data_IF_953267783981
#
_entry.id   IF_953267783981
#
_cell.length_a   1.000
_cell.length_b   1.000
_cell.length_c   1.000
_cell.angle_alpha   90.00
_cell.angle_beta   90.00
_cell.angle_gamma   90.00
#
_symmetry.space_group_name_H-M   'P 1'
#
loop_
_entity.id
_entity.type
_entity.pdbx_description
1 polymer ?
#
# COMPACT_ATOMS: atom_id res chain seq x y z
N UNK A 1 -58.30 16.32 78.73
CA UNK A 1 -57.38 15.58 78.26
C UNK A 1 -57.74 14.96 76.98
N UNK A 2 -57.03 15.15 75.63
CA UNK A 2 -57.28 14.81 74.45
C UNK A 2 -57.38 13.81 74.54
N UNK A 3 -57.92 12.91 73.58
CA UNK A 3 -57.71 11.93 72.42
C UNK A 3 -58.21 12.21 71.12
N UNK A 4 -57.29 12.08 69.89
CA UNK A 4 -57.83 12.61 68.36
C UNK A 4 -57.12 11.03 68.35
N UNK A 5 -57.82 9.61 67.26
CA UNK A 5 -57.06 9.32 66.44
C UNK A 5 -57.13 9.87 64.85
N UNK A 6 -55.47 9.37 64.70
CA UNK A 6 -54.80 9.86 63.31
C UNK A 6 -55.01 8.63 62.52
N UNK A 7 -55.65 8.17 61.35
CA UNK A 7 -55.65 7.70 60.32
C UNK A 7 -54.61 7.60 59.65
N UNK A 8 -53.65 6.76 58.80
CA UNK A 8 -53.03 7.06 58.25
C UNK A 8 -52.99 6.34 57.02
N UNK A 9 -53.41 6.78 55.84
CA UNK A 9 -53.65 6.56 54.85
C UNK A 9 -52.38 6.12 53.85
N UNK A 10 -52.20 4.56 53.65
CA UNK A 10 -50.57 4.20 52.87
C UNK A 10 -50.75 4.38 51.47
N UNK A 11 -50.62 5.69 51.00
CA UNK A 11 -50.89 5.79 49.13
C UNK A 11 -49.61 5.15 48.25
N UNK A 12 -49.68 3.64 48.01
CA UNK A 12 -48.95 2.80 47.18
C UNK A 12 -48.88 3.64 45.72
N UNK A 13 -47.62 3.96 45.48
CA UNK A 13 -47.21 4.40 44.72
C UNK A 13 -46.93 3.42 43.15
N UNK A 14 -47.51 3.04 42.79
CA UNK A 14 -47.26 2.10 41.43
C UNK A 14 -46.24 2.95 40.25
N UNK A 15 -45.14 2.88 40.70
CA UNK A 15 -43.75 2.93 39.51
C UNK A 15 -44.02 1.95 38.20
N UNK A 16 -44.70 1.69 37.23
CA UNK A 16 -44.74 1.62 35.96
C UNK A 16 -43.22 1.07 35.70
N UNK A 17 -42.62 0.08 35.75
CA UNK A 17 -41.70 0.37 34.40
C UNK A 17 -41.77 0.16 33.19
N UNK A 18 -41.50 1.22 32.24
CA UNK A 18 -41.34 1.63 31.07
C UNK A 18 -40.45 0.52 30.62
N UNK A 19 -40.21 -0.37 30.57
CA UNK A 19 -39.03 -1.02 29.88
C UNK A 19 -39.12 -0.44 28.24
N UNK A 20 -38.62 0.67 27.81
CA UNK A 20 -37.76 1.35 26.87
C UNK A 20 -37.14 -0.07 26.64
N UNK A 21 -37.64 -1.08 25.29
CA UNK A 21 -37.20 -1.76 24.51
C UNK A 21 -35.77 -0.88 23.44
N UNK A 22 -34.37 -0.60 24.25
CA UNK A 22 -33.51 0.22 23.36
C UNK A 22 -33.97 -0.73 21.96
N UNK A 23 -33.75 0.34 21.02
CA UNK A 23 -34.27 0.21 19.82
C UNK A 23 -32.87 -0.20 19.27
N UNK A 24 -32.65 -1.48 18.20
CA UNK A 24 -31.89 -2.27 18.18
C UNK A 24 -30.73 -1.74 16.38
N UNK A 25 -29.90 -1.46 16.90
CA UNK A 25 -29.48 -0.40 15.85
C UNK A 25 -27.86 -1.25 15.64
N UNK A 26 -28.06 -1.05 14.13
CA UNK A 26 -26.72 -1.85 13.22
C UNK A 26 -26.08 -0.91 13.06
N UNK A 27 -24.80 -1.42 13.93
CA UNK A 27 -23.89 -0.13 13.75
C UNK A 27 -22.71 -0.64 12.09
N UNK A 28 -22.13 -0.24 11.45
CA UNK A 28 -21.05 -0.78 11.13
C UNK A 28 -19.56 0.26 10.58
N UNK A 29 -18.73 -0.52 10.55
CA UNK A 29 -17.03 0.05 10.28
C UNK A 29 -17.21 0.64 9.39
N UNK A 30 -16.66 2.15 9.71
CA UNK A 30 -16.68 3.54 8.30
C UNK A 30 -16.27 2.70 7.28
N UNK A 31 -15.70 1.53 6.92
CA UNK A 31 -15.21 1.23 5.55
C UNK A 31 -16.44 0.40 4.79
N UNK A 32 -17.34 0.18 5.48
CA UNK A 32 -18.83 -0.64 5.20
C UNK A 32 -19.87 0.89 4.99
N UNK A 33 -19.99 1.68 4.41
CA UNK A 33 -20.84 2.71 3.93
C UNK A 33 -21.63 3.27 2.89
N UNK A 34 -22.66 3.80 2.85
CA UNK A 34 -22.77 4.86 1.33
C UNK A 34 -21.93 5.07 0.51
N UNK A 35 -21.93 5.06 -0.73
CA UNK A 35 -20.44 4.83 -1.89
C UNK A 35 -19.85 4.52 -1.23
N UNK A 36 -19.52 3.71 -1.22
CA UNK A 36 -18.56 2.41 -1.32
C UNK A 36 -18.47 1.28 -2.74
N UNK A 37 -17.16 1.03 -2.63
CA UNK A 37 -16.76 0.11 -3.65
C UNK A 37 -16.53 -0.98 -3.31
N UNK A 38 -17.55 -2.39 -3.56
CA UNK A 38 -17.11 -3.91 -3.11
C UNK A 38 -16.41 -4.53 -4.13
N UNK A 39 -15.45 -5.66 -4.05
CA UNK A 39 -14.65 -5.83 -4.82
C UNK A 39 -15.94 -6.87 -5.95
N UNK A 40 -15.42 -6.98 -6.63
CA UNK A 40 -16.11 -8.31 -7.92
C UNK A 40 -16.07 -9.12 -7.90
N UNK A 41 -16.66 -10.14 -8.53
CA UNK A 41 -16.64 -11.48 -8.61
C UNK A 41 -15.97 -12.47 -7.37
N UNK A 42 -17.02 -12.08 -6.27
CA UNK A 42 -16.20 -12.08 -4.95
C UNK A 42 -17.32 -12.53 -4.02
N UNK A 43 -16.67 -13.08 -2.89
CA UNK A 43 -17.25 -13.09 -2.10
C UNK A 43 -16.64 -12.47 -0.99
N UNK A 44 -17.45 -11.39 -0.63
CA UNK A 44 -17.06 -10.10 0.38
C UNK A 44 -17.76 -10.00 1.41
N UNK A 45 -16.76 -10.15 2.66
CA UNK A 45 -17.81 -10.01 4.00
C UNK A 45 -18.01 -8.38 4.00
N UNK A 46 -19.11 -9.08 4.97
CA UNK A 46 -19.63 -7.15 5.56
C UNK A 46 -19.66 -7.78 7.06
N UNK A 47 -19.89 -6.95 7.87
CA UNK A 47 -19.85 -7.09 9.53
C UNK A 47 -19.43 -5.44 10.04
N UNK A 48 -20.21 -5.86 11.65
CA UNK A 48 -20.61 -5.42 12.69
C UNK A 48 -21.00 -5.50 13.59
N UNK A 49 -21.88 -4.33 14.63
CA UNK A 49 -22.63 -4.85 15.27
C UNK A 49 -23.82 -4.57 15.17
N UNK A 50 -24.63 -5.58 16.21
CA UNK A 50 -26.05 -5.26 16.26
C UNK A 50 -26.73 -5.49 17.35
N UNK A 51 -27.99 -5.03 18.24
CA UNK A 51 -28.42 -5.49 19.28
C UNK A 51 -29.16 -6.90 18.88
N UNK A 52 -30.15 -6.94 17.91
CA UNK A 52 -30.47 -7.91 17.63
C UNK A 52 -29.79 -9.52 17.41
N UNK A 53 -30.73 -10.66 17.83
CA UNK A 53 -30.29 -12.11 17.65
C UNK A 53 -29.54 -12.33 16.51
N UNK A 54 -30.45 -11.92 15.01
CA UNK A 54 -29.98 -12.15 13.85
C UNK A 54 -29.83 -10.84 12.96
N UNK A 55 -28.84 -10.64 12.34
CA UNK A 55 -29.19 -9.84 11.04
C UNK A 55 -29.02 -10.27 10.13
N UNK A 56 -29.79 -9.69 8.90
CA UNK A 56 -30.55 -10.33 7.71
C UNK A 56 -30.23 -8.98 6.85
N UNK A 57 -29.24 -9.56 5.62
CA UNK A 57 -28.74 -8.76 4.67
C UNK A 57 -29.52 -9.23 3.41
N UNK A 58 -29.61 -8.34 2.17
CA UNK A 58 -30.22 -7.75 1.06
C UNK A 58 -29.95 -7.27 0.34
N UNK A 59 -29.07 -7.97 -1.19
CA UNK A 59 -28.52 -7.27 -1.75
C UNK A 59 -29.23 -7.16 -3.23
N UNK A 60 -29.08 -5.76 -3.71
CA UNK A 60 -30.36 -5.18 -4.60
C UNK A 60 -29.80 -6.08 -6.17
N UNK A 61 -28.48 -6.04 -6.22
CA UNK A 61 -28.07 -6.58 -7.83
C UNK A 61 -28.76 -8.40 -8.01
N UNK A 62 -29.01 -9.28 -6.99
CA UNK A 62 -29.81 -10.77 -7.13
C UNK A 62 -30.65 -10.81 -5.96
N UNK A 63 -31.39 -10.08 -5.64
CA UNK A 63 -32.33 -9.97 -4.54
C UNK A 63 -31.80 -11.20 -3.61
N UNK A 64 -30.62 -11.71 -3.22
CA UNK A 64 -30.49 -12.64 -2.22
C UNK A 64 -30.68 -12.35 -1.27
N UNK A 65 -30.59 -13.16 -0.62
CA UNK A 65 -30.85 -13.37 1.08
C UNK A 65 -30.22 -13.93 2.27
N UNK A 66 -29.30 -12.84 2.69
CA UNK A 66 -28.15 -13.75 3.77
C UNK A 66 -28.43 -13.44 5.26
N UNK A 67 -28.29 -14.20 6.10
CA UNK A 67 -28.48 -14.62 7.70
C UNK A 67 -27.08 -14.68 8.82
N UNK A 68 -26.83 -14.11 9.82
CA UNK A 68 -25.73 -13.91 10.52
C UNK A 68 -26.48 -14.08 11.99
N UNK A 69 -25.83 -15.13 12.74
CA UNK A 69 -25.85 -14.49 14.21
C UNK A 69 -25.22 -13.53 14.81
N UNK A 70 -25.67 -12.98 15.90
CA UNK A 70 -25.22 -12.14 16.60
C UNK A 70 -24.23 -12.87 17.62
N UNK A 71 -23.01 -12.44 17.86
CA UNK A 71 -22.81 -13.55 19.16
C UNK A 71 -22.81 -12.87 20.43
N UNK A 72 -22.08 -13.45 21.35
CA UNK A 72 -22.38 -12.86 22.78
C UNK A 72 -21.74 -11.63 22.81
N UNK A 73 -20.76 -10.88 22.23
CA UNK A 73 -20.58 -9.85 22.36
C UNK A 73 -21.27 -8.50 21.17
N UNK A 74 -22.08 -8.75 20.43
CA UNK A 74 -22.92 -7.71 20.02
C UNK A 74 -22.20 -8.30 18.32
N UNK A 75 -21.07 -9.15 18.04
CA UNK A 75 -20.67 -9.30 16.81
C UNK A 75 -20.91 -9.73 15.62
N UNK A 76 -21.41 -9.81 14.39
CA UNK A 76 -22.12 -10.11 13.58
C UNK A 76 -21.19 -10.36 12.16
N UNK A 77 -20.87 -10.91 11.07
CA UNK A 77 -20.22 -11.27 9.97
C UNK A 77 -20.78 -12.40 9.40
N UNK A 78 -20.91 -12.33 7.94
CA UNK A 78 -21.53 -12.83 7.14
C UNK A 78 -20.70 -12.47 5.26
N UNK A 79 -20.65 -13.18 4.44
CA UNK A 79 -19.85 -13.05 2.83
C UNK A 79 -21.36 -12.94 1.90
N UNK A 80 -21.25 -11.88 1.17
CA UNK A 80 -22.04 -12.02 0.28
C UNK A 80 -21.35 -11.99 -1.06
N UNK A 81 -22.07 -12.61 -2.13
CA UNK A 81 -21.50 -13.03 -3.42
C UNK A 81 -21.96 -11.76 -4.68
N UNK A 82 -20.76 -10.84 -5.04
CA UNK A 82 -20.42 -9.98 -6.09
C UNK A 82 -20.90 -10.30 -7.80
N UNK A 83 -21.26 -9.73 -8.12
CA UNK A 83 -21.39 -9.95 -9.50
C UNK A 83 -20.18 -9.51 -10.17
N UNK A 84 -20.30 -8.88 -11.72
CA UNK A 84 -19.00 -8.38 -12.38
C UNK A 84 -19.44 -7.21 -12.14
N UNK A 85 -18.58 -6.28 -12.07
CA UNK A 85 -18.59 -4.81 -11.88
C UNK A 85 -20.49 -3.72 -12.57
N UNK A 86 -20.36 -2.93 -11.65
CA UNK A 86 -21.60 -2.51 -11.86
C UNK A 86 -22.23 -1.66 -10.78
N UNK A 87 -23.11 -0.89 -11.03
CA UNK A 87 -24.10 -0.17 -9.72
C UNK A 87 -24.69 1.16 -10.55
N UNK A 88 -24.86 1.96 -9.37
CA UNK A 88 -25.37 1.67 -8.03
C UNK A 88 -25.91 1.16 -7.39
N UNK A 89 -25.94 0.16 -6.34
CA UNK A 89 -26.99 -0.35 -5.91
C UNK A 89 -27.30 -0.47 -4.44
N UNK A 90 -28.21 -0.67 -3.92
CA UNK A 90 -28.55 -0.94 -2.28
C UNK A 90 -28.03 -2.26 -1.78
N UNK A 91 -27.82 -1.86 -0.44
CA UNK A 91 -27.67 -3.12 0.26
C UNK A 91 -28.57 -2.71 2.48
N UNK A 92 -30.09 -3.73 2.04
CA UNK A 92 -30.49 -4.27 3.12
C UNK A 92 -30.16 -4.87 4.39
N UNK A 93 -30.09 -4.41 5.15
CA UNK A 93 -29.66 -4.98 6.65
C UNK A 93 -31.01 -4.54 7.50
N UNK A 94 -31.35 -5.75 8.50
CA UNK A 94 -32.53 -5.38 9.15
C UNK A 94 -31.88 -6.77 10.11
N UNK A 95 -32.21 -6.34 11.99
CA UNK A 95 -31.96 -6.94 13.03
C UNK A 95 -33.27 -7.02 13.61
N UNK A 96 -34.27 -6.02 13.22
CA UNK A 96 -35.43 -5.34 13.92
C UNK A 96 -35.83 -4.26 13.53
N UNK A 97 -34.41 -3.21 13.09
CA UNK A 97 -34.61 -2.47 12.43
C UNK A 97 -33.56 -2.23 10.94
N UNK A 98 -34.60 -1.29 10.03
CA UNK A 98 -34.34 -1.11 8.91
C UNK A 98 -32.83 -0.05 8.57
N UNK A 99 -32.17 -0.43 7.96
CA UNK A 99 -30.76 0.41 7.36
C UNK A 99 -30.78 -0.03 6.32
N UNK A 100 -30.10 0.70 5.26
CA UNK A 100 -30.02 0.95 3.57
C UNK A 100 -28.66 1.42 3.32
N UNK A 101 -27.73 0.85 2.81
CA UNK A 101 -26.77 1.25 2.32
C UNK A 101 -27.23 1.69 0.90
N UNK A 102 -26.62 2.51 0.11
CA UNK A 102 -26.91 3.59 -1.11
C UNK A 102 -25.66 3.59 -1.95
N UNK A 103 -25.59 3.55 -2.92
CA UNK A 103 -24.64 4.45 -4.25
C UNK A 103 -23.63 2.99 -3.77
N UNK A 104 -24.01 1.68 -3.67
CA UNK A 104 -22.97 0.97 -3.55
C UNK A 104 -22.58 0.54 -4.79
N UNK A 105 -21.31 0.25 -5.36
CA UNK A 105 -20.77 0.30 -6.81
C UNK A 105 -19.74 -1.60 -6.40
N UNK A 106 -19.91 -2.01 -7.55
CA UNK A 106 -19.20 -3.25 -7.32
C UNK A 106 -18.12 -2.97 -8.43
N UNK A 107 -16.74 -3.30 -8.28
CA UNK A 107 -16.07 -2.80 -9.13
C UNK A 107 -14.55 -3.67 -8.54
N UNK A 108 -12.79 -2.95 -8.88
CA UNK A 108 -12.14 -3.42 -7.95
C UNK A 108 -11.63 -2.63 -6.91
N UNK A 109 -10.66 -3.46 -5.94
CA UNK A 109 -10.75 -2.63 -4.84
C UNK A 109 -9.07 -2.33 -4.28
N UNK A 110 -8.35 -1.23 -4.17
CA UNK A 110 -7.09 -1.17 -4.24
C UNK A 110 -6.74 -1.10 -2.40
N UNK A 111 -5.77 -1.43 -1.82
CA UNK A 111 -5.01 -0.50 -0.34
C UNK A 111 -3.93 -0.03 -0.97
N UNK A 112 -3.66 1.03 -1.04
CA UNK A 112 -2.74 2.06 -0.94
C UNK A 112 -1.76 2.81 0.33
N UNK A 113 -0.60 1.39 0.73
CA UNK A 113 0.16 2.10 1.92
C UNK A 113 1.17 2.19 2.07
N UNK A 114 1.89 2.45 3.04
CA UNK A 114 3.12 2.98 2.84
C UNK A 114 3.53 4.01 4.16
N UNK A 115 4.70 4.87 3.60
CA UNK A 115 4.78 6.46 4.42
C UNK A 115 4.37 7.66 3.76
N UNK A 116 5.15 8.87 3.64
CA UNK A 116 5.19 9.90 3.09
C UNK A 116 4.66 10.31 1.64
N UNK A 117 5.53 9.44 0.90
CA UNK A 117 5.70 9.14 -0.59
C UNK A 117 4.84 8.85 -1.32
N UNK A 118 3.91 7.58 -0.16
CA UNK A 118 2.14 7.23 -0.76
C UNK A 118 1.57 8.16 -0.45
N UNK A 119 1.79 8.50 0.93
CA UNK A 119 0.31 9.68 1.58
C UNK A 119 0.77 11.13 1.24
N UNK A 120 1.30 11.19 -0.10
CA UNK A 120 1.65 12.85 -0.88
C UNK A 120 0.30 13.34 -1.57
N UNK A 121 -0.29 14.10 -0.75
CA UNK A 121 -1.71 14.50 -1.66
C UNK A 121 -1.48 15.37 -2.91
N UNK A 122 -2.44 15.26 -3.44
CA UNK A 122 -2.36 16.02 -4.95
C UNK A 122 -2.73 17.83 -4.10
N UNK A 123 -2.93 18.39 -3.77
CA UNK A 123 -3.03 19.48 -2.85
C UNK A 123 -1.74 19.86 -2.29
N UNK A 124 -0.47 19.25 -2.19
CA UNK A 124 0.47 19.18 -1.30
C UNK A 124 1.09 20.58 -1.27
N UNK A 125 1.69 20.93 -0.38
CA UNK A 125 2.47 21.98 0.10
C UNK A 125 3.55 22.64 -0.69
N UNK A 126 3.74 23.90 -0.99
CA UNK A 126 4.70 24.31 -1.90
C UNK A 126 6.25 23.50 -2.10
N UNK A 127 6.38 22.90 -0.85
CA UNK A 127 7.88 22.69 -0.70
C UNK A 127 7.68 20.96 -1.22
N UNK A 128 6.42 20.08 -1.54
CA UNK A 128 6.46 18.59 -1.62
C UNK A 128 5.25 18.79 -2.84
N UNK A 129 5.90 19.74 -3.94
CA UNK A 129 4.80 19.56 -5.13
C UNK A 129 4.54 18.09 -5.72
N UNK A 130 3.58 18.21 -6.49
CA UNK A 130 3.49 16.68 -7.61
C UNK A 130 2.69 17.50 -8.67
N UNK A 131 4.36 16.90 -9.71
CA UNK A 131 3.71 17.41 -11.31
C UNK A 131 2.29 17.44 -11.66
N UNK A 132 1.15 18.18 -12.46
CA UNK A 132 0.33 17.93 -13.27
C UNK A 132 -1.00 18.05 -11.62
N UNK A 133 -0.72 18.07 -10.80
CA UNK A 133 -1.63 18.89 -9.82
C UNK A 133 -3.02 19.01 -9.90
N UNK A 134 -3.10 20.54 -10.79
CA UNK A 134 -3.67 21.07 -11.09
C UNK A 134 -4.69 20.76 -12.21
N UNK A 135 -4.18 19.79 -12.86
CA UNK A 135 -5.10 18.98 -13.86
C UNK A 135 -5.30 18.41 -13.27
N UNK A 136 -5.06 17.22 -11.92
CA UNK A 136 -5.62 16.25 -11.48
C UNK A 136 -6.84 16.70 -10.77
N UNK A 137 -7.13 18.02 -10.08
CA UNK A 137 -8.13 18.52 -8.87
C UNK A 137 -9.57 19.00 -10.09
N UNK A 138 -8.42 19.78 -11.33
CA UNK A 138 -9.57 20.32 -12.38
C UNK A 138 -10.64 19.20 -13.09
N UNK A 139 -9.84 18.12 -13.33
CA UNK A 139 -10.53 16.74 -13.92
C UNK A 139 -11.44 16.15 -12.81
N UNK A 140 -11.57 16.14 -11.57
CA UNK A 140 -11.80 15.57 -10.58
C UNK A 140 -12.77 14.79 -10.86
N UNK A 141 -13.97 15.44 -11.35
CA UNK A 141 -15.21 14.99 -11.77
C UNK A 141 -15.78 14.13 -12.35
N UNK A 142 -14.63 13.98 -13.53
CA UNK A 142 -15.10 13.30 -14.72
C UNK A 142 -14.78 11.59 -14.42
N UNK A 143 -14.48 11.28 -13.57
CA UNK A 143 -14.22 9.85 -12.92
C UNK A 143 -14.93 9.67 -11.81
N UNK A 144 -16.58 10.05 -11.86
CA UNK A 144 -17.65 9.67 -10.71
C UNK A 144 -17.78 8.45 -10.33
N UNK A 145 -17.21 6.88 -10.65
CA UNK A 145 -17.38 5.52 -10.66
C UNK A 145 -15.75 5.30 -9.53
N UNK A 146 -14.73 6.41 -9.58
CA UNK A 146 -13.50 5.70 -8.54
C UNK A 146 -14.01 6.43 -7.48
N UNK A 147 -13.72 5.75 -6.35
CA UNK A 147 -14.18 5.96 -4.81
C UNK A 147 -13.19 6.36 -4.06
N UNK A 148 -12.98 6.78 -2.98
CA UNK A 148 -11.82 6.95 -2.52
C UNK A 148 -12.05 7.27 -0.81
N UNK A 149 -11.30 6.30 -0.25
CA UNK A 149 -11.53 6.13 1.32
C UNK A 149 -10.16 6.36 1.66
N UNK A 150 -10.14 7.29 2.85
CA UNK A 150 -8.57 7.90 3.36
C UNK A 150 -8.44 7.36 4.63
N UNK A 151 -8.21 6.83 5.69
CA UNK A 151 -7.51 6.10 6.80
C UNK A 151 -7.20 7.46 7.30
N UNK A 152 -7.09 8.25 8.09
CA UNK A 152 -6.85 8.66 9.48
C UNK A 152 -5.45 8.63 9.99
N UNK A 153 -4.63 9.16 9.81
CA UNK A 153 -3.00 9.24 10.59
C UNK A 153 -3.49 8.89 11.53
N UNK A 154 -3.08 7.82 12.85
CA UNK A 154 -3.00 7.67 13.84
C UNK A 154 -2.26 6.44 14.64
N UNK A 155 -2.14 5.79 16.00
CA UNK A 155 -1.11 5.12 16.30
C UNK A 155 -1.80 4.60 17.64
N UNK A 156 -2.29 3.46 17.49
CA UNK A 156 -2.43 2.74 19.20
C UNK A 156 -2.32 1.28 19.48
N UNK A 157 -1.92 0.99 21.16
CA UNK A 157 -0.99 0.13 21.20
C UNK A 157 -2.16 -1.04 21.02
N UNK A 158 -3.60 -1.18 21.20
CA UNK A 158 -4.27 -2.09 20.77
C UNK A 158 -5.01 -1.61 19.35
N UNK A 159 -5.62 -2.62 19.13
CA UNK A 159 -6.00 -3.18 17.36
C UNK A 159 -7.06 -2.34 17.32
N UNK A 160 -7.84 -1.55 16.57
CA UNK A 160 -8.92 -0.59 16.86
C UNK A 160 -9.82 -1.06 15.85
N UNK A 161 -10.58 -1.18 16.15
CA UNK A 161 -12.15 -2.06 15.38
C UNK A 161 -12.51 -1.21 14.39
N UNK A 162 -12.07 0.64 14.35
CA UNK A 162 -13.03 1.16 13.19
C UNK A 162 -11.86 2.32 13.50
N UNK A 163 -12.38 3.42 12.35
CA UNK A 163 -12.07 4.28 11.71
C UNK A 163 -12.45 5.69 11.83
N UNK A 164 -11.96 6.75 11.65
CA UNK A 164 -13.24 8.13 11.56
C UNK A 164 -13.24 8.43 10.14
N UNK A 165 -13.55 7.99 8.80
CA UNK A 165 -13.63 8.04 7.72
C UNK A 165 -14.57 8.01 6.88
N UNK A 166 -15.05 7.89 5.57
CA UNK A 166 -16.28 7.99 5.06
C UNK A 166 -15.44 7.71 3.21
N UNK A 167 -16.40 7.12 2.41
CA UNK A 167 -16.25 6.80 0.87
C UNK A 167 -16.98 8.15 0.18
N UNK A 168 -15.85 8.80 -0.44
CA UNK A 168 -16.07 10.25 -1.16
C UNK A 168 -15.89 9.63 -2.59
N UNK A 169 -16.67 10.72 -3.63
CA UNK A 169 -16.83 10.89 -4.84
C UNK A 169 -15.75 11.59 -5.79
N UNK A 170 -14.70 11.81 -5.99
CA UNK A 170 -13.68 12.50 -6.85
C UNK A 170 -14.45 13.90 -7.18
N UNK A 171 -13.72 14.88 -6.67
CA UNK A 171 -13.77 16.30 -6.70
C UNK A 171 -12.57 17.02 -6.32
N UNK A 172 -12.35 18.61 -6.65
CA UNK A 172 -11.20 19.26 -6.54
C UNK A 172 -10.92 18.98 -4.97
N UNK A 173 -12.05 18.90 -3.87
CA UNK A 173 -11.63 19.16 -2.50
C UNK A 173 -10.79 17.61 -2.35
N UNK A 174 -11.19 17.09 -2.68
CA UNK A 174 -10.80 15.21 -2.12
C UNK A 174 -10.01 14.73 -2.29
N UNK A 175 -9.83 14.85 -3.63
CA UNK A 175 -8.31 14.87 -4.22
C UNK A 175 -7.27 15.52 -3.91
N UNK A 176 -7.76 17.06 -4.09
CA UNK A 176 -6.83 17.41 -2.76
C UNK A 176 -6.08 16.92 -2.09
N UNK A 177 -6.80 16.26 -0.76
CA UNK A 177 -6.85 16.13 0.40
C UNK A 177 -5.92 14.20 0.03
N UNK A 178 -6.07 13.82 -1.22
CA UNK A 178 -6.10 12.07 -1.13
C UNK A 178 -4.98 11.89 -2.13
N UNK A 179 -3.84 10.71 -1.90
CA UNK A 179 -2.64 10.42 -2.62
C UNK A 179 -2.37 10.44 -3.98
N UNK A 180 -1.74 11.19 -4.44
CA UNK A 180 -1.02 11.25 -5.55
C UNK A 180 -1.25 10.61 -6.39
N UNK A 181 0.00 9.32 -5.57
CA UNK A 181 -0.04 7.83 -5.91
C UNK A 181 -0.85 6.97 -6.52
N UNK A 182 -2.46 7.20 -5.60
CA UNK A 182 -3.16 6.37 -5.16
C UNK A 182 -4.10 6.66 -6.35
N UNK A 183 -4.44 8.13 -6.53
CA UNK A 183 -5.49 8.56 -7.26
C UNK A 183 -5.50 8.40 -8.60
N UNK A 184 -3.93 8.64 -9.14
CA UNK A 184 -3.69 8.34 -10.39
C UNK A 184 -3.28 6.95 -10.72
N UNK A 185 -3.01 5.90 -9.69
CA UNK A 185 -3.28 4.30 -10.03
C UNK A 185 -4.25 4.05 -10.00
N UNK A 186 -5.35 4.93 -9.21
CA UNK A 186 -7.30 4.46 -9.83
C UNK A 186 -7.80 5.03 -11.23
N UNK A 187 -7.13 6.05 -11.46
CA UNK A 187 -7.41 6.50 -12.41
C UNK A 187 -6.81 5.89 -14.16
N UNK A 188 -5.58 5.44 -14.16
CA UNK A 188 -4.84 4.46 -14.91
C UNK A 188 -5.60 3.18 -15.29
N UNK A 189 -6.46 2.40 -13.66
CA UNK A 189 -6.93 1.33 -14.18
C UNK A 189 -8.15 1.33 -14.33
N UNK A 190 -9.05 2.79 -14.55
CA UNK A 190 -10.09 2.86 -14.84
C UNK A 190 -10.39 3.19 -16.08
N UNK A 191 -9.28 3.71 -16.57
CA UNK A 191 -9.45 4.00 -17.86
C UNK A 191 -9.42 2.63 -18.64
N UNK A 192 -8.66 1.94 -18.42
CA UNK A 192 -8.47 0.51 -19.45
C UNK A 192 -8.93 -0.80 -18.80
N UNK A 193 -9.69 -0.95 -17.73
CA UNK A 193 -10.77 -1.48 -17.36
C UNK A 193 -12.00 -1.28 -17.39
N UNK A 194 -12.63 -0.01 -17.51
CA UNK A 194 -14.01 0.83 -17.75
C UNK A 194 -14.03 0.14 -17.05
N UNK A 195 -14.50 0.63 -15.11
CA UNK A 195 -15.17 -0.36 -14.41
C UNK A 195 -15.34 0.26 -13.09
N UNK A 196 -15.77 0.40 -12.11
CA UNK A 196 -15.74 1.44 -10.71
C UNK A 196 -14.43 0.91 -10.09
N UNK A 197 -13.44 1.94 -9.52
CA UNK A 197 -12.72 1.26 -8.68
C UNK A 197 -12.79 2.16 -7.41
N UNK A 198 -12.33 1.05 -5.92
CA UNK A 198 -12.15 1.74 -4.73
C UNK A 198 -10.93 1.91 -4.66
N UNK A 199 -10.18 2.71 -4.37
CA UNK A 199 -9.23 2.93 -3.86
C UNK A 199 -9.03 3.26 -2.11
N UNK A 200 -8.45 2.76 -1.27
CA UNK A 200 -8.32 3.04 0.11
C UNK A 200 -7.35 3.26 0.43
N UNK A 201 -6.69 4.81 1.02
CA UNK A 201 -5.32 4.95 1.82
C UNK A 201 -5.25 4.99 2.57
N UNK A 202 -4.43 4.29 3.37
CA UNK A 202 -3.79 4.38 4.68
C UNK A 202 -1.95 4.00 4.70
N UNK A 203 -1.46 5.08 4.61
CA UNK A 203 -0.59 6.07 5.23
C UNK A 203 -0.02 6.89 5.84
N UNK A 204 1.37 6.80 6.15
CA UNK A 204 1.85 7.46 7.51
C UNK A 204 3.45 7.68 7.15
N UNK A 205 3.73 9.23 7.11
CA UNK A 205 5.25 9.95 6.49
C UNK A 205 5.87 9.47 7.92
N UNK A 206 6.72 9.20 7.21
CA UNK A 206 8.41 8.96 8.14
C UNK A 206 8.26 7.40 9.02
N UNK A 207 7.65 6.74 8.47
CA UNK A 207 7.10 5.31 9.50
C UNK A 207 8.46 4.02 8.86
N UNK A 208 8.45 3.43 9.96
CA UNK A 208 8.72 2.11 9.16
C UNK A 208 8.19 0.96 9.08
N UNK A 209 9.01 -0.41 8.48
CA UNK A 209 8.21 -1.40 8.09
C UNK A 209 7.59 -1.70 9.45
N UNK A 210 8.46 -2.28 10.78
CA UNK A 210 7.76 -2.97 11.83
C UNK A 210 6.33 -2.19 12.45
N UNK A 211 6.00 -1.03 12.15
CA UNK A 211 5.35 -0.33 12.71
C UNK A 211 4.24 -0.90 11.89
N UNK A 212 4.12 -1.46 10.75
CA UNK A 212 2.70 -2.03 10.57
C UNK A 212 2.42 -3.65 10.09
N UNK A 213 3.22 -4.11 10.86
CA UNK A 213 3.39 -5.32 11.33
C UNK A 213 2.01 -5.70 12.56
N UNK A 214 1.35 -6.69 12.60
CA UNK A 214 0.52 -7.06 13.71
C UNK A 214 1.71 -7.73 15.06
N UNK A 215 1.48 -8.21 16.22
CA UNK A 215 1.61 -7.97 17.00
C UNK A 215 2.78 -10.02 17.16
N UNK A 216 1.86 -11.08 15.66
CA UNK A 216 2.35 -12.17 15.81
C UNK A 216 2.77 -11.60 14.52
N UNK A 217 3.06 -11.19 13.72
CA UNK A 217 3.82 -11.23 12.70
C UNK A 217 5.50 -10.51 13.22
N UNK A 218 5.35 -9.91 13.91
CA UNK A 218 6.76 -9.08 14.94
C UNK A 218 7.53 -10.60 15.82
N UNK A 219 6.52 -11.50 16.02
CA UNK A 219 6.98 -13.04 16.63
C UNK A 219 8.60 -13.91 15.89
N UNK A 220 8.19 -13.20 14.83
CA UNK A 220 9.58 -14.05 13.85
C UNK A 220 10.67 -13.25 14.19
N UNK A 221 10.98 -12.11 14.84
CA UNK A 221 11.99 -11.24 15.06
C UNK A 221 12.06 -10.74 16.51
N UNK A 222 13.10 -11.77 16.82
CA UNK A 222 13.32 -11.87 18.24
C UNK A 222 13.51 -10.47 19.46
N UNK A 223 14.18 -9.38 18.19
CA UNK A 223 14.94 -8.28 18.41
C UNK A 223 13.47 -7.76 18.62
N UNK A 224 12.41 -7.89 18.11
CA UNK A 224 11.22 -6.98 18.26
C UNK A 224 10.02 -7.37 19.23
N UNK A 225 10.57 -9.08 19.06
CA UNK A 225 9.40 -9.57 19.57
C UNK A 225 9.22 -9.39 21.49
N UNK A 226 8.45 -9.35 21.84
CA UNK A 226 7.85 -9.15 23.55
C UNK A 226 8.68 -8.20 24.32
N UNK A 227 9.18 -7.26 23.60
CA UNK A 227 9.26 -5.52 23.84
C UNK A 227 8.41 -5.18 24.78
N UNK A 228 8.50 -4.77 25.78
CA UNK A 228 7.69 -3.89 26.45
C UNK A 228 7.38 -2.71 25.70
N UNK A 229 6.14 -2.31 25.98
CA UNK A 229 5.54 -1.36 25.12
C UNK A 229 6.02 0.14 25.61
N UNK A 230 6.84 0.65 25.00
CA UNK A 230 7.39 2.13 25.66
C UNK A 230 6.34 3.24 26.44
N UNK A 231 6.99 3.82 27.26
CA UNK A 231 6.33 4.99 27.46
C UNK A 231 6.16 5.78 26.98
N UNK A 232 6.93 5.82 26.27
CA UNK A 232 6.18 7.12 24.95
C UNK A 232 6.68 6.41 23.65
N UNK A 233 5.03 6.28 23.00
CA UNK A 233 4.76 5.37 21.76
C UNK A 233 5.14 6.92 20.90
N UNK A 234 5.89 6.39 19.51
CA UNK A 234 5.82 6.82 18.70
C UNK A 234 5.06 6.24 17.63
N UNK A 235 4.72 6.60 16.12
CA UNK A 235 4.57 5.87 15.06
C UNK A 235 5.37 4.74 14.16
N UNK A 236 6.86 4.78 15.54
CA UNK A 236 7.93 3.15 14.60
C UNK A 236 8.04 2.61 15.82
N UNK A 237 6.88 2.50 17.09
CA UNK A 237 6.71 1.72 17.80
C UNK A 237 5.93 0.87 16.86
N UNK A 238 7.15 -0.67 17.22
CA UNK A 238 6.23 -1.90 16.20
C UNK A 238 4.61 -1.71 16.00
N UNK A 239 3.98 -2.48 15.30
CA UNK A 239 2.23 -2.92 16.00
C UNK A 239 1.92 -1.26 15.40
N UNK A 240 2.04 -0.16 16.15
CA UNK A 240 0.96 1.00 16.39
C UNK A 240 0.03 1.13 15.38
N UNK A 241 0.65 1.33 14.14
CA UNK A 241 0.10 1.73 12.89
C UNK A 241 -0.32 0.38 12.50
N UNK A 242 -0.77 -0.94 12.27
CA UNK A 242 -1.35 -1.81 12.08
C UNK A 242 -2.52 -1.85 12.53
N UNK A 243 -2.28 -1.70 14.29
CA UNK A 243 -3.54 -1.67 15.30
C UNK A 243 -4.37 -0.37 14.74
N UNK A 244 -3.99 0.64 14.57
CA UNK A 244 -5.06 1.75 14.00
C UNK A 244 -5.09 2.39 12.93
N UNK A 245 -4.79 1.46 11.60
CA UNK A 245 -4.62 2.10 10.22
C UNK A 245 -4.97 0.80 9.38
N UNK A 246 -4.57 -0.12 9.71
CA UNK A 246 -5.10 -1.86 9.30
C UNK A 246 -5.56 -2.15 9.85
N UNK A 247 -5.90 -2.67 10.85
CA UNK A 247 -7.21 -3.59 11.40
C UNK A 247 -8.19 -2.76 11.39
N UNK A 248 -8.12 -1.62 10.94
CA UNK A 248 -10.09 -0.82 11.02
C UNK A 248 -10.59 -1.14 9.75
N UNK A 249 -9.89 -1.70 8.82
CA UNK A 249 -10.28 -1.70 7.51
C UNK A 249 -10.15 -3.28 7.15
N UNK A 250 -9.25 -3.71 7.87
CA UNK A 250 -9.02 -5.79 7.62
C UNK A 250 -10.03 -6.81 7.39
N UNK A 251 -9.79 -7.27 6.23
CA UNK A 251 -11.14 -8.29 5.83
C UNK A 251 -11.69 -7.44 4.90
N UNK A 252 -11.87 -6.53 4.52
CA UNK A 252 -12.75 -5.82 3.40
C UNK A 252 -11.81 -6.35 1.89
N UNK A 253 -12.85 -6.71 1.04
CA UNK A 253 -13.10 -7.46 0.06
C UNK A 253 -11.83 -6.45 -1.36
N UNK A 254 -10.61 -6.62 -0.72
CA UNK A 254 -9.64 -6.32 -2.00
C UNK A 254 -8.45 -6.89 -2.72
N UNK A 255 -8.50 -6.35 -4.35
CA UNK A 255 -7.68 -7.03 -5.12
C UNK A 255 -6.57 -7.25 -5.15
N UNK A 256 -5.88 -5.99 -3.96
CA UNK A 256 -4.05 -6.06 -3.60
C UNK A 256 -4.01 -4.73 -3.44
N UNK A 257 -2.39 -4.51 -3.02
CA UNK A 257 -1.80 -3.82 -2.52
C UNK A 257 -0.92 -3.31 -3.58
N UNK A 258 -1.01 -1.83 -2.94
CA UNK A 258 0.41 -0.64 -3.64
C UNK A 258 1.00 -0.52 -2.38
N UNK A 259 2.36 -0.03 -2.11
CA UNK A 259 2.95 -0.13 -1.02
C UNK A 259 3.79 0.64 -1.38
N UNK A 260 4.26 1.87 -0.75
CA UNK A 260 5.39 2.74 -0.93
C UNK A 260 6.36 3.31 0.40
N UNK A 261 6.98 2.43 0.50
CA UNK A 261 7.90 2.96 2.03
C UNK A 261 9.24 2.37 1.93
N UNK A 262 10.42 3.13 2.69
CA UNK A 262 11.45 2.37 3.09
C UNK A 262 12.28 3.41 3.60
N UNK A 263 12.37 4.74 3.51
CA UNK A 263 13.06 5.85 3.40
C UNK A 263 13.34 6.08 5.26
N UNK A 264 11.94 5.55 6.06
CA UNK A 264 12.48 5.11 7.05
C UNK A 264 13.58 4.36 7.72
N UNK A 265 13.47 2.95 7.02
CA UNK A 265 14.02 1.71 7.52
C UNK A 265 15.81 1.67 6.23
N UNK A 266 16.52 3.07 6.10
CA UNK A 266 17.45 3.49 5.54
C UNK A 266 18.57 2.73 6.54
N UNK A 267 18.72 3.21 7.69
CA UNK A 267 19.56 2.39 8.84
C UNK A 267 19.40 0.96 9.50
N UNK A 268 18.21 0.65 8.76
CA UNK A 268 18.15 -0.97 9.19
C UNK A 268 17.88 -1.77 7.67
N UNK A 269 18.70 -1.15 6.47
CA UNK A 269 18.51 -1.92 5.17
C UNK A 269 18.68 -3.67 5.29
N UNK A 270 19.25 -3.84 5.86
CA UNK A 270 20.16 -4.83 5.93
C UNK A 270 18.96 -6.42 6.62
N UNK A 271 18.01 -5.70 7.52
CA UNK A 271 17.01 -5.98 7.72
C UNK A 271 15.01 -6.04 7.04
N UNK A 272 15.12 -5.28 6.53
CA UNK A 272 14.35 -4.57 5.32
C UNK A 272 13.49 -5.62 4.75
N UNK A 273 13.99 -6.62 3.72
CA UNK A 273 13.47 -7.73 2.95
C UNK A 273 13.11 -8.97 4.01
N UNK A 274 13.64 -9.36 5.24
CA UNK A 274 13.05 -10.28 5.69
C UNK A 274 11.41 -9.50 6.38
N UNK A 275 11.46 -8.16 7.22
CA UNK A 275 10.54 -7.66 7.83
C UNK A 275 9.89 -7.35 6.64
N UNK A 276 9.76 -7.09 5.34
CA UNK A 276 9.07 -6.67 4.75
C UNK A 276 8.23 -7.82 4.12
N UNK A 277 8.89 -8.61 4.15
CA UNK A 277 8.33 -10.35 3.49
C UNK A 277 7.28 -10.66 4.41
N UNK A 278 8.05 -10.60 5.86
CA UNK A 278 6.88 -11.31 7.01
C UNK A 278 5.42 -10.38 6.98
N UNK A 279 5.51 -8.71 6.94
CA UNK A 279 4.52 -7.86 7.00
C UNK A 279 3.43 -8.31 5.83
N UNK A 280 3.76 -7.95 4.67
CA UNK A 280 2.80 -8.89 3.91
C UNK A 280 2.36 -10.30 3.83
N UNK A 281 3.40 -10.96 4.18
CA UNK A 281 2.73 -12.71 4.88
C UNK A 281 1.69 -12.34 5.97
N UNK A 282 2.07 -11.75 7.06
CA UNK A 282 0.92 -11.34 7.73
C UNK A 282 -0.25 -10.28 7.69
N UNK A 283 -0.04 -9.69 6.59
CA UNK A 283 -1.34 -9.01 5.95
C UNK A 283 -1.89 -9.38 5.23
N UNK A 284 -1.55 -10.49 4.47
CA UNK A 284 -2.03 -12.05 3.41
C UNK A 284 -3.06 -13.18 4.41
N UNK A 285 -2.04 -13.37 5.49
CA UNK A 285 -3.03 -14.05 6.42
C UNK A 285 -4.07 -13.36 7.32
N UNK A 286 -3.91 -12.22 8.00
CA UNK A 286 -4.93 -11.50 8.77
C UNK A 286 -6.00 -11.09 7.54
N UNK A 287 -5.83 -10.69 6.33
CA UNK A 287 -6.82 -10.16 5.32
C UNK A 287 -8.00 -11.46 5.46
N UNK A 288 -7.07 -12.74 5.01
CA UNK A 288 -7.64 -13.91 4.54
C UNK A 288 -8.19 -14.07 3.08
N UNK A 289 -7.25 -13.72 2.67
CA UNK A 289 -7.55 -13.27 1.19
C UNK A 289 -6.21 -13.97 0.03
N UNK A 290 -6.08 -15.35 0.09
CA UNK A 290 -5.28 -16.33 -0.71
C UNK A 290 -3.62 -15.61 -0.78
N UNK A 291 -3.15 -15.60 -2.25
CA UNK A 291 -2.06 -14.47 -2.02
C UNK A 291 -2.54 -12.97 -3.14
N UNK A 292 -3.30 -12.33 -2.25
CA UNK A 292 -3.34 -11.15 -3.24
C UNK A 292 -2.32 -10.62 -4.02
N UNK A 293 -2.66 -9.90 -4.77
CA UNK A 293 -0.90 -9.31 -5.42
C UNK A 293 -0.86 -7.84 -4.82
N UNK A 294 0.64 -8.18 -4.28
CA UNK A 294 1.33 -6.63 -3.48
C UNK A 294 2.43 -6.26 -4.69
N UNK A 295 2.72 -5.14 -4.79
CA UNK A 295 3.00 -4.58 -5.87
C UNK A 295 3.63 -2.89 -4.91
N UNK A 296 4.72 -2.79 -5.41
CA UNK A 296 6.09 -1.74 -4.06
C UNK A 296 6.54 -0.86 -4.95
N UNK A 297 7.03 0.46 -4.28
CA UNK A 297 7.94 1.10 -5.18
C UNK A 297 9.77 0.93 -4.13
N UNK A 298 10.17 0.83 -5.24
CA UNK A 298 11.48 1.07 -4.38
C UNK A 298 11.80 2.55 -4.19
N UNK A 299 12.27 2.87 -3.22
CA UNK A 299 12.63 4.31 -2.64
C UNK A 299 13.67 4.88 -3.92
N UNK A 300 13.21 6.05 -3.66
CA UNK A 300 14.36 7.01 -5.21
C UNK A 300 15.25 7.28 -4.16
N UNK A 301 16.34 7.95 -5.30
CA UNK A 301 17.02 8.80 -5.07
C UNK A 301 17.09 9.93 -4.57
N UNK A 302 18.00 10.07 -3.01
CA UNK A 302 17.75 11.56 -2.88
C UNK A 302 19.21 11.38 -2.02
N UNK A 303 19.71 12.72 -2.14
CA UNK A 303 20.45 13.47 -0.94
C UNK A 303 20.61 13.27 0.18
N UNK A 304 21.41 12.02 0.63
CA UNK A 304 21.42 12.30 2.25
C UNK A 304 22.15 12.38 2.84
N UNK A 305 23.08 12.59 4.15
CA UNK A 305 24.04 12.99 4.60
C UNK A 305 25.30 12.34 4.33
N UNK A 306 25.18 11.14 3.84
CA UNK A 306 26.45 10.27 3.39
C UNK A 306 26.65 9.00 4.12
N UNK A 307 26.38 7.93 3.60
CA UNK A 307 26.61 6.61 3.90
C UNK A 307 26.18 5.78 2.87
N UNK A 308 26.01 5.92 1.42
CA UNK A 308 24.94 4.79 0.90
C UNK A 308 23.90 4.53 1.18
N UNK A 309 23.15 4.49 2.67
CA UNK A 309 21.85 3.93 3.62
C UNK A 309 20.82 3.73 2.36
N UNK A 310 20.90 5.03 1.47
CA UNK A 310 19.61 4.59 0.57
C UNK A 310 19.93 3.69 -0.70
N UNK A 311 21.24 3.22 -0.68
CA UNK A 311 21.27 2.44 -2.14
C UNK A 311 21.44 0.69 -1.32
N UNK A 312 21.70 0.41 0.08
CA UNK A 312 21.25 -0.50 0.75
C UNK A 312 20.04 -0.74 0.86
N UNK A 313 19.43 0.17 1.04
CA UNK A 313 17.72 -0.19 1.25
C UNK A 313 17.51 -0.30 0.01
N UNK A 314 17.67 0.13 -1.28
CA UNK A 314 17.25 -0.18 -2.57
C UNK A 314 17.61 -1.90 -2.90
N UNK A 315 18.74 -2.08 -2.42
CA UNK A 315 19.24 -3.71 -2.58
C UNK A 315 18.26 -4.25 -1.98
N UNK A 316 18.40 -4.10 -0.83
CA UNK A 316 17.52 -4.67 0.30
C UNK A 316 15.80 -5.40 -0.26
N UNK A 317 14.94 -3.89 -0.99
CA UNK A 317 13.87 -3.72 -1.67
C UNK A 317 13.99 -4.75 -3.24
N UNK A 318 15.12 -4.32 -3.82
CA UNK A 318 15.39 -5.83 -4.91
C UNK A 318 15.17 -7.15 -4.38
N UNK A 319 16.07 -7.29 -3.49
CA UNK A 319 16.09 -8.92 -2.82
C UNK A 319 14.54 -9.37 -2.19
N UNK A 320 13.88 -8.24 -1.48
CA UNK A 320 12.10 -8.69 -0.87
C UNK A 320 11.65 -9.03 -2.01
N UNK A 321 12.17 -8.72 -3.47
CA UNK A 321 10.96 -9.37 -4.63
C UNK A 321 11.18 -10.99 -4.66
N UNK A 322 12.33 -11.45 -4.52
CA UNK A 322 12.55 -12.21 -4.77
C UNK A 322 12.20 -13.83 -3.30
N UNK A 323 11.75 -12.37 -2.51
CA UNK A 323 10.78 -13.18 -1.03
C UNK A 323 9.25 -13.24 -0.75
N UNK A 324 8.58 -12.40 -1.68
CA UNK A 324 7.75 -12.12 -1.47
C UNK A 324 6.55 -12.89 -2.87
N UNK A 325 6.03 -13.80 -2.72
CA UNK A 325 5.01 -13.94 -3.38
C UNK A 325 3.82 -13.10 -4.59
N UNK A 326 3.67 -13.27 -5.44
CA UNK A 326 3.03 -12.44 -6.35
C UNK A 326 2.90 -11.00 -5.50
N UNK A 327 4.12 -10.18 -6.07
CA UNK A 327 4.81 -9.10 -6.05
C UNK A 327 4.99 -8.52 -6.87
N UNK A 328 5.51 -7.15 -7.76
CA UNK A 328 6.37 -6.68 -8.35
C UNK A 328 6.69 -5.28 -7.61
N UNK A 329 7.94 -5.22 -7.70
CA UNK A 329 8.86 -3.89 -7.72
C UNK A 329 8.80 -2.33 -9.12
N UNK A 330 8.38 -1.37 -8.26
CA UNK A 330 8.49 -0.49 -9.40
C UNK A 330 9.79 0.39 -9.05
N UNK A 331 11.07 0.27 -9.69
CA UNK A 331 12.42 1.01 -9.89
C UNK A 331 11.83 2.68 -9.73
N UNK A 332 12.26 3.08 -9.61
CA UNK A 332 12.65 5.16 -9.63
C UNK A 332 13.49 6.11 -9.84
N UNK A 333 14.62 4.82 -10.08
CA UNK A 333 15.95 5.93 -10.02
C UNK A 333 16.30 6.69 -11.28
N UNK A 334 15.26 7.35 -11.95
CA UNK A 334 15.47 8.25 -12.89
C UNK A 334 14.85 8.94 -12.93
N UNK A 335 13.26 9.20 -11.37
CA UNK A 335 12.60 10.35 -10.97
C UNK A 335 12.66 10.24 -9.49
N UNK A 336 13.59 10.43 -9.20
CA UNK A 336 14.84 10.94 -7.80
C UNK A 336 14.83 12.61 -7.40
N UNK A 337 14.28 13.13 -6.53
CA UNK A 337 15.12 14.61 -6.86
C UNK A 337 16.35 14.84 -5.78
N UNK A 338 17.59 15.59 -5.54
CA UNK A 338 18.35 15.73 -5.02
C UNK A 338 18.21 16.24 -3.51
N UNK A 339 16.78 17.19 -4.11
CA UNK A 339 16.63 18.48 -3.27
C UNK A 339 15.27 18.39 -2.26
N UNK A 340 14.93 17.25 -2.68
CA UNK A 340 13.86 16.87 -2.00
C UNK A 340 13.46 15.42 -1.75
N UNK A 341 13.26 14.90 -0.27
CA UNK A 341 13.13 13.46 -0.51
C UNK A 341 11.51 13.08 -0.71
N UNK A 342 10.81 13.81 -1.62
CA UNK A 342 9.37 13.63 -2.18
C UNK A 342 9.96 14.35 -3.62
N UNK A 343 10.18 13.49 -4.55
CA UNK A 343 10.14 13.66 -5.49
C UNK A 343 9.16 14.20 -6.39
N UNK A 344 8.33 14.89 -7.28
CA UNK A 344 6.89 15.55 -7.59
C UNK A 344 6.83 14.83 -8.82
N UNK A 345 7.03 13.53 -9.62
CA UNK A 345 6.82 12.47 -9.98
C UNK A 345 6.14 11.50 -10.17
N UNK A 346 5.06 11.74 -9.55
CA UNK A 346 3.85 10.58 -8.91
C UNK A 346 3.80 10.29 -9.45
N UNK A 347 3.15 10.37 -11.23
CA UNK A 347 2.41 10.43 -12.50
C UNK A 347 3.38 9.23 -12.66
N UNK A 348 4.60 9.74 -13.06
CA UNK A 348 5.41 8.28 -13.81
C UNK A 348 5.50 7.10 -12.23
N UNK A 349 5.48 7.13 -11.41
CA UNK A 349 5.19 5.96 -10.06
C UNK A 349 3.93 5.25 -10.02
N UNK A 350 2.71 6.12 -10.34
CA UNK A 350 1.18 5.55 -10.15
C UNK A 350 1.19 4.74 -12.04
N UNK A 351 2.09 5.53 -12.88
CA UNK A 351 2.00 4.20 -14.02
C UNK A 351 2.82 3.10 -14.52
N UNK A 352 3.62 3.08 -13.91
CA UNK A 352 4.90 1.78 -13.46
C UNK A 352 3.85 0.86 -12.88
N UNK A 353 3.24 1.22 -11.21
CA UNK A 353 2.16 0.29 -10.46
C UNK A 353 0.97 0.17 -11.14
N UNK A 354 0.45 0.73 -12.12
CA UNK A 354 -0.59 0.27 -12.72
C UNK A 354 -0.77 -0.40 -13.67
N UNK A 355 0.69 -0.13 -14.96
CA UNK A 355 1.07 -1.68 -15.61
C UNK A 355 1.47 -2.95 -14.95
N UNK A 356 1.79 -2.71 -13.69
CA UNK A 356 2.31 -3.67 -13.17
C UNK A 356 0.97 -4.54 -13.02
N UNK A 357 0.38 -3.54 -12.35
CA UNK A 357 -1.56 -3.99 -11.59
C UNK A 357 -1.93 -4.69 -13.43
N UNK A 358 -2.23 -4.22 -14.51
CA UNK A 358 -2.74 -4.49 -15.76
C UNK A 358 -2.17 -5.64 -16.18
N UNK A 359 -0.85 -5.64 -15.90
CA UNK A 359 -0.27 -6.92 -16.39
C UNK A 359 -0.42 -8.56 -15.86
N UNK A 360 -0.22 -8.12 -14.46
CA UNK A 360 0.26 -9.46 -13.69
C UNK A 360 -1.59 -9.73 -13.27
N UNK A 361 -2.40 -8.87 -12.77
CA UNK A 361 -3.32 -9.07 -11.56
C UNK A 361 -4.17 -9.25 -13.44
N UNK A 362 -4.60 -8.43 -14.10
CA UNK A 362 -5.68 -8.58 -15.10
C UNK A 362 -5.25 -9.23 -16.23
N UNK A 363 -3.85 -9.56 -16.66
CA UNK A 363 -3.71 -10.16 -18.25
C UNK A 363 -3.59 -9.22 -18.88
N UNK A 364 -3.18 -8.12 -19.05
CA UNK A 364 -3.44 -7.54 -19.76
C UNK A 364 -1.95 -7.08 -20.58
N UNK A 365 -1.55 -7.38 -21.89
CA UNK A 365 -0.44 -7.12 -22.67
C UNK A 365 0.35 -6.06 -22.46
N UNK A 366 0.81 -5.50 -21.64
CA UNK A 366 2.01 -4.67 -21.33
C UNK A 366 3.25 -4.64 -22.34
N UNK A 367 3.96 -5.69 -23.46
CA UNK A 367 5.41 -5.51 -23.25
C UNK A 367 5.67 -6.12 -21.74
N UNK A 368 6.68 -5.27 -21.67
CA UNK A 368 7.88 -5.48 -20.48
C UNK A 368 7.54 -4.33 -19.58
N UNK A 369 6.99 -4.89 -18.05
CA UNK A 369 6.71 -4.20 -16.67
C UNK A 369 8.06 -4.37 -15.64
N UNK A 370 8.26 -4.91 -15.86
CA UNK A 370 9.75 -5.19 -14.54
C UNK A 370 10.83 -4.16 -15.48
N UNK A 371 11.93 -4.07 -14.72
CA UNK A 371 13.05 -3.21 -14.59
C UNK A 371 14.12 -4.15 -15.03
N UNK A 372 15.10 -3.74 -15.97
CA UNK A 372 16.13 -4.40 -15.93
C UNK A 372 16.96 -5.01 -14.44
N UNK A 373 17.11 -6.45 -14.58
CA UNK A 373 17.69 -6.88 -13.05
C UNK A 373 19.09 -7.68 -13.70
N UNK A 374 20.08 -7.35 -12.80
CA UNK A 374 21.49 -8.45 -13.26
C UNK A 374 21.30 -9.43 -12.79
N UNK A 375 21.48 -10.39 -14.00
CA UNK A 375 21.56 -11.77 -13.88
C UNK A 375 22.49 -12.75 -13.51
N UNK A 376 23.79 -12.47 -14.44
CA UNK A 376 24.95 -13.07 -14.31
C UNK A 376 26.07 -12.33 -14.57
N UNK A 377 27.58 -12.31 -13.73
CA UNK A 377 28.37 -11.65 -14.24
C UNK A 377 29.30 -12.54 -14.82
N UNK A 378 30.34 -12.23 -16.00
CA UNK A 378 31.58 -13.10 -16.28
C UNK A 378 32.97 -12.43 -16.49
N UNK A 379 33.90 -12.56 -15.96
CA UNK A 379 34.88 -11.81 -15.78
C UNK A 379 36.14 -12.65 -16.76
N UNK A 380 36.66 -11.68 -17.81
CA UNK A 380 37.48 -12.40 -18.94
C UNK A 380 39.29 -11.08 -19.12
N UNK A 381 39.74 -11.33 -18.00
CA UNK A 381 40.81 -10.44 -18.00
C UNK A 381 40.48 -9.13 -17.59
N UNK A 382 40.88 -8.09 -17.85
CA UNK A 382 40.48 -6.49 -17.47
C UNK A 382 39.45 -6.35 -17.68
N UNK A 383 38.59 -7.44 -18.17
CA UNK A 383 36.82 -6.68 -18.64
C UNK A 383 35.56 -7.78 -18.10
N UNK A 384 34.69 -7.21 -17.52
CA UNK A 384 33.59 -7.52 -16.78
C UNK A 384 32.15 -7.38 -17.64
N UNK A 385 31.54 -8.78 -17.95
CA UNK A 385 30.66 -8.97 -18.62
C UNK A 385 29.01 -9.06 -18.04
N UNK A 386 28.21 -8.22 -17.90
CA UNK A 386 27.37 -8.09 -16.83
C UNK A 386 25.90 -8.50 -17.87
N UNK A 387 25.53 -9.90 -17.12
CA UNK A 387 24.16 -10.20 -18.67
C UNK A 387 22.94 -9.97 -17.70
N UNK A 388 21.57 -9.07 -18.43
CA UNK A 388 20.52 -8.70 -17.51
C UNK A 388 19.43 -8.97 -17.95
N UNK A 389 18.20 -9.53 -17.12
CA UNK A 389 16.98 -10.08 -17.19
C UNK A 389 16.26 -8.88 -17.37
N UNK A 390 14.67 -8.85 -18.16
CA UNK A 390 13.79 -8.11 -18.21
C UNK A 390 14.46 -6.84 -19.02
N UNK A 391 14.72 -7.12 -19.93
CA UNK A 391 15.42 -6.21 -20.96
C UNK A 391 14.67 -5.89 -22.02
N UNK A 392 13.01 -6.34 -22.46
CA UNK A 392 12.32 -6.16 -23.49
C UNK A 392 13.13 -6.53 -24.75
N UNK A 393 13.17 -5.49 -25.47
CA UNK A 393 13.84 -5.60 -26.97
C UNK A 393 15.33 -5.42 -27.18
N UNK A 394 15.84 -4.73 -25.31
CA UNK A 394 16.99 -4.71 -25.23
C UNK A 394 17.39 -3.35 -24.11
N UNK A 395 18.62 -3.24 -23.96
CA UNK A 395 19.47 -2.31 -23.05
C UNK A 395 19.11 -1.00 -23.76
N UNK A 396 19.51 0.42 -23.20
CA UNK A 396 19.35 1.55 -23.62
C UNK A 396 20.42 2.75 -22.86
N UNK A 397 20.93 3.40 -23.00
CA UNK A 397 21.40 4.81 -21.91
C UNK A 397 20.70 5.70 -22.61
N UNK A 398 19.71 5.86 -23.33
CA UNK A 398 18.70 6.52 -24.09
C UNK A 398 19.35 8.05 -24.40
N UNK A 399 20.48 7.69 -25.39
CA UNK A 399 21.66 8.24 -25.90
C UNK A 399 22.31 9.43 -24.85
N UNK A 400 22.40 8.68 -23.43
CA UNK A 400 23.12 10.20 -22.91
C UNK A 400 24.71 9.22 -22.14
N UNK A 401 25.21 8.09 -22.29
CA UNK A 401 26.01 7.42 -21.94
C UNK A 401 25.92 6.52 -20.37
N UNK A 402 26.15 5.51 -20.33
CA UNK A 402 26.78 5.09 -19.14
C UNK A 402 27.58 5.23 -18.01
N UNK A 403 27.29 6.05 -17.44
CA UNK A 403 28.12 7.14 -16.71
C UNK A 403 28.03 6.44 -14.51
N UNK A 404 27.28 5.57 -14.93
CA UNK A 404 27.08 5.31 -13.42
C UNK A 404 27.80 3.83 -12.75
N UNK A 405 28.66 3.42 -13.62
CA UNK A 405 29.67 2.63 -13.35
C UNK A 405 30.64 2.49 -12.44
N UNK A 406 30.90 2.00 -11.60
CA UNK A 406 32.33 1.39 -11.06
C UNK A 406 32.96 0.22 -10.69
N UNK A 407 33.95 -0.01 -11.06
CA UNK A 407 34.56 -1.48 -11.02
C UNK A 407 36.13 -1.29 -9.79
N UNK A 408 36.37 -2.38 -9.00
CA UNK A 408 37.38 -2.23 -8.15
C UNK A 408 38.16 -3.62 -8.27
N UNK A 409 39.44 -3.69 -8.02
CA UNK A 409 40.38 -4.35 -8.37
C UNK A 409 40.32 -5.16 -6.97
N UNK A 410 41.22 -6.25 -6.11
CA UNK A 410 42.01 -7.14 -5.52
C UNK A 410 41.35 -5.72 -3.89
N UNK A 411 42.48 -4.52 -4.36
CA UNK A 411 42.30 -3.47 -3.43
C UNK A 411 41.32 -3.15 -2.81
N UNK A 412 39.99 -3.38 -3.42
CA UNK A 412 38.43 -2.67 -3.20
C UNK A 412 38.49 -1.78 -2.94
N UNK A 413 39.39 -0.50 -3.92
CA UNK A 413 39.16 0.63 -4.49
C UNK A 413 38.05 0.75 -5.58
N UNK A 414 36.84 1.30 -5.42
CA UNK A 414 36.03 1.58 -7.03
C UNK A 414 36.38 2.65 -7.45
N UNK A 415 36.36 2.47 -8.78
CA UNK A 415 37.25 3.56 -9.60
C UNK A 415 36.18 3.59 -10.85
N UNK A 416 35.22 4.97 -11.21
CA UNK A 416 34.53 5.21 -12.51
C UNK A 416 34.94 3.94 -13.70
N UNK A 417 33.87 3.97 -13.98
CA UNK A 417 34.31 2.49 -14.86
C UNK A 417 33.42 2.47 -16.92
N UNK A 418 34.36 2.81 -17.68
CA UNK A 418 34.17 3.00 -19.12
C UNK A 418 32.49 1.43 -18.71
N UNK A 419 31.54 1.43 -19.67
CA UNK A 419 30.65 0.58 -20.20
C UNK A 419 30.27 0.90 -21.36
N UNK A 420 29.76 -0.37 -21.99
CA UNK A 420 28.95 -0.13 -23.19
C UNK A 420 28.02 -1.11 -23.46
N UNK A 421 26.72 -1.02 -23.48
CA UNK A 421 26.17 -1.95 -24.16
C UNK A 421 26.68 -2.81 -25.53
N UNK A 422 26.62 -4.18 -25.22
CA UNK A 422 27.74 -4.71 -26.46
C UNK A 422 26.37 -6.09 -26.97
N UNK A 423 25.69 -6.30 -26.22
CA UNK A 423 24.35 -7.04 -27.03
C UNK A 423 22.78 -6.43 -26.23
N UNK A 424 22.11 -7.43 -26.57
CA UNK A 424 20.24 -7.12 -25.68
C UNK A 424 20.54 -7.03 -24.81
N UNK A 425 21.13 -7.85 -23.98
CA UNK A 425 20.99 -7.81 -22.42
C UNK A 425 22.37 -8.06 -21.82
N UNK A 426 23.31 -7.66 -22.44
CA UNK A 426 24.63 -7.28 -22.25
C UNK A 426 25.74 -6.31 -21.87
N UNK A 427 26.25 -5.66 -21.05
CA UNK A 427 26.78 -4.83 -20.46
C UNK A 427 28.18 -5.17 -20.46
N UNK A 428 29.09 -4.26 -21.41
CA UNK A 428 30.96 -4.42 -20.78
C UNK A 428 31.60 -3.95 -19.95
N UNK A 429 31.97 -3.74 -19.18
CA UNK A 429 32.72 -2.60 -17.76
C UNK A 429 34.05 -2.84 -18.20
N UNK A 430 34.99 -1.76 -17.75
CA UNK A 430 36.35 -1.64 -18.18
C UNK A 430 36.78 -0.65 -17.30
N UNK A 431 38.12 -0.67 -17.04
CA UNK A 431 38.70 0.48 -16.18
C UNK A 431 40.08 0.15 -16.54
N UNK A 432 40.94 1.53 -16.81
CA UNK A 432 42.05 1.20 -17.33
C UNK A 432 42.94 1.05 -15.72
N UNK A 433 42.95 1.47 -14.65
CA UNK A 433 43.08 1.54 -12.89
C UNK A 433 43.27 0.34 -12.69
N UNK A 434 41.76 -0.87 -12.94
CA UNK A 434 41.69 -2.28 -12.66
C UNK A 434 41.94 -3.03 -13.80
N UNK A 435 43.21 -4.06 -13.41
CA UNK A 435 43.44 -5.09 -14.56
C UNK A 435 43.02 -6.52 -13.90
N UNK A 436 42.75 -6.53 -13.17
CA UNK A 436 42.19 -8.11 -12.29
C UNK A 436 40.65 -7.27 -11.76
N UNK A 437 39.72 -7.33 -12.25
CA UNK A 437 38.45 -6.43 -11.92
C UNK A 437 37.89 -7.99 -10.92
N UNK A 438 37.28 -7.60 -9.74
CA UNK A 438 37.02 -8.48 -8.39
C UNK A 438 35.19 -7.99 -8.49
N UNK A 439 34.46 -6.75 -8.51
CA UNK A 439 33.30 -6.04 -8.09
C UNK A 439 32.77 -4.62 -9.10
N UNK A 440 31.91 -4.78 -9.16
CA UNK A 440 31.18 -4.17 -9.99
C UNK A 440 29.98 -3.44 -9.10
N UNK A 441 29.50 -2.08 -9.37
CA UNK A 441 28.88 -1.36 -8.74
C UNK A 441 28.00 -0.56 -10.18
N UNK A 442 26.76 -0.52 -10.06
CA UNK A 442 25.91 0.85 -10.52
C UNK A 442 25.16 1.19 -9.89
N UNK A 443 25.12 2.98 -10.09
CA UNK A 443 24.35 3.42 -9.67
C UNK A 443 24.44 3.54 -7.93
N UNK A 444 25.34 2.61 -7.30
CA UNK A 444 25.13 2.60 -5.61
C UNK A 444 25.41 3.62 -4.72
N UNK A 445 24.94 4.83 -4.98
CA UNK A 445 24.83 6.34 -4.50
C UNK A 445 24.10 7.01 -3.62
N UNK A 446 24.09 7.23 -2.29
CA UNK A 446 22.68 7.88 -2.12
C UNK A 446 21.77 9.31 -3.08
N UNK A 447 22.24 9.61 -3.70
CA UNK A 447 21.90 10.50 -4.93
C UNK A 447 22.53 10.17 -6.11
N UNK A 448 21.94 9.66 -7.44
CA UNK A 448 22.24 9.54 -8.22
C UNK A 448 21.02 9.23 -9.80
N UNK A 449 21.21 9.94 -10.84
CA UNK A 449 20.19 9.52 -11.73
C UNK A 449 20.48 7.96 -12.67
N UNK A 450 19.93 7.33 -12.51
CA UNK A 450 20.37 5.85 -13.33
C UNK A 450 20.29 6.20 -14.73
N UNK A 451 21.08 5.89 -15.81
CA UNK A 451 21.06 5.89 -16.87
C UNK A 451 21.72 4.79 -17.63
N UNK A 452 20.62 3.41 -17.35
CA UNK A 452 20.51 1.91 -18.08
C UNK A 452 19.31 2.06 -17.84
N UNK A 453 18.73 1.81 -19.28
CA UNK A 453 16.92 1.13 -19.57
C UNK A 453 17.05 0.29 -19.81
N UNK A 454 15.52 -0.40 -20.06
CA UNK A 454 15.15 -1.44 -21.06
C UNK A 454 14.61 -0.81 -22.30
N UNK A 455 13.86 -1.07 -23.21
CA UNK A 455 13.89 -0.76 -24.19
C UNK A 455 12.52 0.07 -24.31
N UNK A 456 11.64 -0.49 -23.11
CA UNK A 456 10.26 0.45 -22.91
C UNK A 456 10.32 1.80 -21.80
N UNK A 457 11.64 1.64 -21.59
CA UNK A 457 12.32 3.27 -20.84
C UNK A 457 11.84 2.79 -18.80
N UNK A 458 12.46 1.35 -18.69
CA UNK A 458 12.08 1.03 -17.13
C UNK A 458 13.61 1.19 -16.86
N UNK A 459 13.80 2.13 -15.98
CA UNK A 459 15.48 1.91 -15.47
C UNK A 459 15.80 0.70 -14.70
N UNK A 460 16.95 0.05 -14.32
CA UNK A 460 17.48 -0.39 -14.35
C UNK A 460 17.70 -0.09 -12.29
N UNK A 461 17.53 -1.20 -11.85
CA UNK A 461 17.57 -0.57 -9.68
C UNK A 461 19.40 -0.50 -9.63
N UNK A 462 20.19 0.12 -9.09
CA UNK A 462 21.06 0.68 -8.68
C UNK A 462 21.92 -1.44 -7.85
N UNK A 463 22.51 -1.54 -8.07
CA UNK A 463 22.96 -2.93 -7.55
C UNK A 463 24.75 -2.65 -7.27
N UNK A 464 25.33 -3.80 -6.22
CA UNK A 464 26.51 -4.07 -6.68
C UNK A 464 26.86 -5.46 -6.50
N UNK A 465 28.11 -6.00 -6.66
CA UNK A 465 28.58 -7.58 -6.57
C UNK A 465 29.40 -7.96 -5.69
N UNK A 466 29.99 -6.92 -4.80
CA UNK A 466 30.74 -7.01 -3.44
C UNK A 466 29.71 -7.43 -2.20
N UNK A 467 30.24 -8.06 -1.13
CA UNK A 467 29.79 -8.67 -0.42
C UNK A 467 30.13 -8.08 1.42
N UNK A 468 31.21 -7.08 0.58
CA UNK A 468 32.41 -6.50 1.85
C UNK A 468 32.01 -5.17 2.21
#
# INVERSE_FOLDING_TARGET
MKTVYYVKSIILLLSGLLSGSAAAEIELPAVIGDGMVLQQRANVPLWGTADGQTVTVTTSWNQKKYQARVNGSGVWRLHVETPQAGGPYEIHLNDGDKKVLKDVLIGEVWLASGQSNMGMRVGNSPKDTVLHAGKLMAEAGYHPTIRLFRVPVNSAVHPLGDCDAEWTVPDSASVSAFSAVAYQFALNLQDELDIPIGIVQSAYGGTQVQAWMDSTTLNSFPELAGQPVPHNITKNTPTVLFNAMINPILGYGIRGAIWYQGEGNRATANRYADWFADMVSGWRQRWGQDDFPFYYVQIAPFKYDGKHQSAYLREAQLDAANRIPNTGMVVTMDVGSQSTIHPPDKTTVASRLSNLALARTYGMNRHEVDSPELKRIKTDGARVYLYFDHVGDGLTDSGSGLRCFEIAGEDRVFYPAEAHIVSKGEIRVTCRQVTKPVSVRYAFKDWVVGDLFNSVGLPASSFRTDDW
#
